data_IF_573890793080
#
_entry.id   IF_573890793080
#
_cell.length_a   1.000
_cell.length_b   1.000
_cell.length_c   1.000
_cell.angle_alpha   90.00
_cell.angle_beta   90.00
_cell.angle_gamma   90.00
#
_symmetry.space_group_name_H-M   'P 1'
#
loop_
_entity.id
_entity.type
_entity.pdbx_description
1 polymer ?
#
# COMPACT_ATOMS: atom_id res chain seq x y z
N UNK A 1 20.72 21.08 4.37
CA UNK A 1 19.94 20.91 3.03
C UNK A 1 20.05 19.36 3.34
N UNK A 2 18.44 19.04 3.39
CA UNK A 2 18.03 17.87 3.10
C UNK A 2 17.96 17.59 1.57
N UNK A 3 19.11 16.77 1.08
CA UNK A 3 18.86 15.71 0.12
C UNK A 3 17.12 15.08 -0.02
N UNK A 4 16.32 14.89 -0.86
CA UNK A 4 15.37 14.49 -1.60
C UNK A 4 15.63 13.02 -1.69
N UNK A 5 14.68 12.00 -0.82
CA UNK A 5 14.80 10.99 -1.28
C UNK A 5 14.38 10.89 -2.46
N UNK A 6 14.85 10.71 -3.52
CA UNK A 6 14.46 9.76 -4.67
C UNK A 6 14.15 8.36 -4.11
N UNK A 7 13.01 8.66 -4.81
CA UNK A 7 11.89 7.47 -4.97
C UNK A 7 13.09 5.94 -6.10
N UNK A 8 13.91 5.25 -5.41
CA UNK A 8 14.45 4.72 -6.32
C UNK A 8 13.78 3.48 -6.05
N UNK A 9 12.70 3.25 -6.54
CA UNK A 9 11.59 2.29 -6.77
C UNK A 9 11.61 1.61 -8.23
N UNK A 10 12.49 0.76 -8.86
CA UNK A 10 12.83 0.07 -10.02
C UNK A 10 11.62 -1.24 -10.20
N UNK A 11 10.76 -1.03 -11.60
CA UNK A 11 10.23 -1.70 -12.46
C UNK A 11 10.76 -2.52 -13.18
N UNK A 12 10.45 -3.84 -13.40
CA UNK A 12 10.58 -4.44 -14.82
C UNK A 12 9.89 -4.62 -15.95
N UNK A 13 10.80 -4.08 -17.01
CA UNK A 13 10.47 -4.07 -18.35
C UNK A 13 10.73 -5.21 -18.94
N UNK A 14 9.50 -5.96 -19.79
CA UNK A 14 9.93 -6.84 -20.20
C UNK A 14 9.72 -6.24 -21.84
N UNK A 15 10.48 -6.89 -23.04
CA UNK A 15 10.20 -6.53 -24.36
C UNK A 15 10.80 -7.89 -24.97
N UNK A 16 9.92 -7.74 -26.27
CA UNK A 16 10.31 -8.76 -27.30
C UNK A 16 10.82 -8.11 -28.55
N UNK A 17 11.80 -7.98 -28.98
CA UNK A 17 12.58 -7.61 -30.12
C UNK A 17 11.89 -8.63 -31.60
N UNK A 18 11.97 -7.72 -32.70
CA UNK A 18 11.20 -8.72 -33.69
C UNK A 18 11.36 -9.82 -33.67
N UNK A 19 12.96 -10.45 -33.85
CA UNK A 19 13.26 -11.45 -33.75
C UNK A 19 12.96 -12.93 -32.68
N UNK A 20 11.74 -12.07 -32.16
CA UNK A 20 11.01 -13.17 -30.90
C UNK A 20 12.05 -13.16 -29.62
N UNK A 21 13.38 -12.54 -29.78
CA UNK A 21 14.08 -12.54 -28.64
C UNK A 21 13.58 -11.78 -27.61
N UNK A 22 12.83 -12.33 -26.38
CA UNK A 22 12.45 -11.75 -25.15
C UNK A 22 13.73 -11.36 -24.29
N UNK A 23 13.98 -10.10 -23.38
CA UNK A 23 14.78 -9.63 -22.82
C UNK A 23 13.55 -9.15 -21.53
N UNK A 24 14.43 -8.45 -20.34
CA UNK A 24 14.23 -8.02 -19.22
C UNK A 24 15.40 -7.06 -18.58
N UNK A 25 14.93 -6.06 -17.97
CA UNK A 25 15.22 -4.74 -18.04
C UNK A 25 14.69 -3.55 -16.55
N UNK A 26 15.29 -3.75 -15.25
CA UNK A 26 14.92 -3.06 -14.43
C UNK A 26 15.09 -1.47 -14.36
N UNK A 27 13.85 -1.04 -14.63
CA UNK A 27 14.00 1.00 -14.86
C UNK A 27 13.40 1.41 -13.64
N UNK A 28 14.18 2.65 -13.46
CA UNK A 28 13.07 3.67 -12.80
C UNK A 28 11.77 4.18 -13.34
N UNK A 29 11.12 4.96 -12.62
CA UNK A 29 10.34 5.81 -13.37
C UNK A 29 10.80 6.84 -14.62
N UNK A 30 11.67 7.66 -14.08
CA UNK A 30 11.98 8.41 -15.22
C UNK A 30 12.63 7.64 -16.34
N UNK A 31 13.24 6.56 -15.89
CA UNK A 31 14.02 5.75 -17.43
C UNK A 31 12.48 5.45 -18.28
N UNK A 32 11.31 4.73 -17.29
CA UNK A 32 10.22 4.36 -18.58
C UNK A 32 9.39 5.60 -18.76
N UNK A 33 9.53 6.65 -18.70
CA UNK A 33 8.83 8.12 -19.51
C UNK A 33 9.64 7.78 -20.44
N UNK A 34 10.80 8.51 -20.14
CA UNK A 34 11.95 8.62 -21.27
C UNK A 34 12.31 7.00 -22.37
N UNK A 35 11.92 5.87 -22.05
CA UNK A 35 11.81 4.79 -23.05
C UNK A 35 10.58 4.85 -23.86
N UNK A 36 9.07 5.47 -23.15
CA UNK A 36 7.85 5.56 -23.88
C UNK A 36 8.55 6.61 -24.87
N UNK A 37 8.68 7.83 -24.39
CA UNK A 37 9.20 9.14 -25.65
C UNK A 37 10.04 8.34 -26.59
N UNK A 38 11.32 7.39 -26.10
CA UNK A 38 11.72 6.98 -27.38
C UNK A 38 11.12 5.91 -28.36
N UNK A 39 9.66 5.11 -27.58
CA UNK A 39 9.50 4.09 -28.63
C UNK A 39 8.37 5.10 -29.47
N UNK A 40 7.78 6.14 -28.72
CA UNK A 40 6.94 6.77 -30.01
C UNK A 40 7.31 7.47 -31.32
N UNK A 41 8.53 7.53 -30.47
CA UNK A 41 9.06 8.49 -31.88
C UNK A 41 10.24 7.77 -32.42
N UNK A 42 10.58 6.73 -32.32
CA UNK A 42 11.75 5.35 -32.80
C UNK A 42 12.77 6.00 -33.14
N UNK A 43 13.49 6.47 -31.29
CA UNK A 43 14.64 6.82 -31.26
C UNK A 43 15.05 5.38 -30.64
N UNK A 44 16.50 5.64 -30.07
CA UNK A 44 17.38 4.69 -29.69
C UNK A 44 17.19 5.37 -28.20
N UNK A 45 16.83 4.18 -27.19
CA UNK A 45 16.78 4.03 -25.59
C UNK A 45 18.69 3.85 -25.40
N UNK A 46 18.61 4.57 -24.48
CA UNK A 46 20.35 4.25 -23.91
C UNK A 46 20.31 5.00 -22.65
N UNK A 47 20.79 3.83 -21.19
CA UNK A 47 20.29 4.83 -20.29
C UNK A 47 21.59 3.92 -19.39
N UNK A 48 21.87 4.05 -18.18
CA UNK A 48 22.87 3.55 -17.18
C UNK A 48 21.87 2.39 -16.15
N UNK A 49 22.08 1.68 -15.75
CA UNK A 49 21.89 0.59 -15.13
C UNK A 49 22.61 -0.45 -13.89
N UNK A 50 22.66 0.26 -12.91
CA UNK A 50 23.73 0.24 -11.70
C UNK A 50 25.17 0.78 -12.20
N UNK A 51 25.86 -0.27 -13.06
CA UNK A 51 27.27 0.29 -13.53
C UNK A 51 27.54 -0.12 -14.65
N UNK A 52 26.50 -0.76 -15.72
CA UNK A 52 26.59 -0.76 -17.36
C UNK A 52 25.34 0.11 -17.90
N UNK A 53 26.04 0.50 -19.22
CA UNK A 53 24.99 0.91 -20.02
C UNK A 53 24.12 -0.06 -20.64
N UNK A 54 22.49 -0.07 -20.85
CA UNK A 54 21.66 -0.29 -21.82
C UNK A 54 21.54 0.75 -22.66
N UNK A 55 21.13 -0.43 -23.82
CA UNK A 55 21.01 0.50 -25.03
C UNK A 55 19.54 -0.54 -25.66
N UNK A 56 18.65 0.21 -26.25
CA UNK A 56 17.57 -0.40 -27.13
C UNK A 56 17.13 0.65 -27.96
N UNK A 57 17.08 -0.25 -29.27
CA UNK A 57 16.41 0.56 -30.54
C UNK A 57 15.08 0.22 -30.54
N UNK A 58 14.28 1.11 -30.36
CA UNK A 58 13.25 1.15 -30.02
C UNK A 58 12.15 0.55 -31.71
N UNK A 59 12.45 0.78 -32.65
CA UNK A 59 12.34 0.19 -34.14
C UNK A 59 12.05 -1.61 -34.35
N UNK A 60 13.09 -2.17 -33.24
CA UNK A 60 13.52 -3.30 -33.60
C UNK A 60 12.49 -4.20 -32.39
N UNK A 61 11.57 -3.33 -31.19
CA UNK A 61 10.85 -3.77 -30.19
C UNK A 61 9.22 -4.01 -30.71
N UNK A 62 9.06 -5.44 -31.36
CA UNK A 62 7.94 -5.92 -31.49
C UNK A 62 6.66 -5.47 -30.59
N UNK A 63 6.90 -5.64 -28.97
CA UNK A 63 5.90 -5.64 -27.79
C UNK A 63 7.07 -4.98 -26.64
N UNK A 64 6.61 -4.07 -25.59
CA UNK A 64 7.19 -4.34 -24.68
C UNK A 64 5.67 -4.37 -23.73
N UNK A 65 6.20 -4.67 -21.96
CA UNK A 65 5.63 -4.38 -21.21
C UNK A 65 6.03 -3.89 -19.76
N UNK A 66 5.72 -3.06 -19.27
CA UNK A 66 6.01 -2.64 -17.93
C UNK A 66 5.37 -2.48 -16.41
N UNK A 67 4.94 -3.63 -15.95
CA UNK A 67 4.13 -3.61 -14.58
C UNK A 67 4.73 -2.30 -13.34
N UNK A 68 4.39 -1.21 -13.72
CA UNK A 68 4.68 -0.09 -12.63
C UNK A 68 3.00 0.70 -12.46
N UNK A 69 2.84 1.18 -11.24
CA UNK A 69 1.73 1.82 -10.62
C UNK A 69 1.41 2.67 -11.84
N UNK A 70 1.84 3.00 -12.93
CA UNK A 70 1.19 4.06 -14.14
C UNK A 70 0.52 3.12 -15.45
N UNK A 71 0.74 1.95 -15.21
CA UNK A 71 0.07 1.00 -16.13
C UNK A 71 -1.05 0.38 -15.63
N UNK A 72 -1.84 1.03 -14.88
CA UNK A 72 -3.07 1.15 -14.55
C UNK A 72 -3.54 2.58 -15.72
N UNK A 73 -4.36 1.88 -16.40
CA UNK A 73 -5.46 2.77 -16.90
C UNK A 73 -6.41 2.93 -15.61
N UNK A 74 -5.87 3.37 -14.79
CA UNK A 74 -6.66 4.72 -13.90
C UNK A 74 -6.67 6.02 -13.84
N UNK A 75 -6.88 6.39 -15.76
CA UNK A 75 -7.80 6.98 -16.08
C UNK A 75 -9.03 6.65 -16.04
N UNK A 76 -9.78 6.59 -14.81
CA UNK A 76 -11.00 7.33 -14.31
C UNK A 76 -12.06 7.41 -15.49
N UNK A 77 -12.72 5.95 -15.13
CA UNK A 77 -14.36 6.28 -14.89
C UNK A 77 -14.56 7.07 -13.91
N UNK A 78 -14.25 8.02 -13.15
CA UNK A 78 -15.10 8.55 -12.56
C UNK A 78 -16.31 8.46 -13.14
N UNK A 79 -17.48 7.74 -12.53
CA UNK A 79 -19.18 8.20 -12.41
C UNK A 79 -19.08 9.15 -11.82
N UNK A 80 -19.85 10.08 -12.89
CA UNK A 80 -20.06 11.49 -12.07
C UNK A 80 -20.74 11.20 -11.17
N UNK A 81 -20.34 11.34 -9.74
CA UNK A 81 -20.59 10.64 -8.50
C UNK A 81 -20.45 12.59 -7.92
N UNK A 82 -21.41 13.29 -8.29
CA UNK A 82 -21.74 14.22 -7.81
C UNK A 82 -20.76 14.34 -6.00
N UNK A 83 -20.35 15.33 -6.43
CA UNK A 83 -19.65 16.00 -5.13
C UNK A 83 -20.33 16.00 -3.30
N UNK A 84 -21.34 15.41 -3.42
CA UNK A 84 -22.22 15.45 -2.49
C UNK A 84 -22.22 13.63 -1.95
N UNK A 85 -21.80 12.96 -2.28
CA UNK A 85 -21.51 11.41 -1.98
C UNK A 85 -20.35 11.20 -1.17
N UNK A 86 -19.26 11.83 -1.60
CA UNK A 86 -18.29 11.59 -1.01
C UNK A 86 -17.55 11.68 0.53
N UNK A 87 -18.47 13.32 0.88
CA UNK A 87 -18.30 13.51 2.09
C UNK A 87 -19.52 12.68 3.03
N UNK A 88 -20.54 12.18 2.64
CA UNK A 88 -21.69 11.51 3.31
C UNK A 88 -20.65 10.31 3.17
N UNK A 89 -19.96 9.84 2.53
CA UNK A 89 -19.14 8.60 2.60
C UNK A 89 -18.01 8.43 3.80
N UNK A 90 -17.62 9.47 3.58
CA UNK A 90 -16.27 9.71 4.49
C UNK A 90 -17.19 10.05 5.99
N UNK A 91 -18.17 10.77 6.38
CA UNK A 91 -18.52 10.67 7.16
C UNK A 91 -19.19 9.47 7.89
N UNK A 92 -19.89 8.29 6.81
CA UNK A 92 -20.11 7.02 6.79
C UNK A 92 -18.66 6.08 7.97
N UNK A 93 -17.81 6.40 7.23
CA UNK A 93 -16.69 5.47 7.58
C UNK A 93 -16.17 5.94 8.94
N UNK A 94 -16.05 7.43 9.37
CA UNK A 94 -15.79 7.89 10.31
C UNK A 94 -16.43 7.71 11.90
N UNK A 95 -17.94 7.40 11.63
CA UNK A 95 -18.58 6.98 12.27
C UNK A 95 -18.11 5.55 12.92
N UNK A 96 -17.93 4.99 12.45
CA UNK A 96 -17.53 3.45 12.53
C UNK A 96 -16.43 2.86 13.48
N UNK A 97 -15.50 4.34 13.66
CA UNK A 97 -14.36 4.01 14.55
C UNK A 97 -14.69 3.50 16.00
N UNK A 98 -14.31 2.09 16.51
CA UNK A 98 -14.33 1.52 17.73
C UNK A 98 -12.99 1.55 18.46
N UNK A 99 -13.20 2.42 19.97
CA UNK A 99 -12.24 2.09 20.46
C UNK A 99 -12.07 0.98 21.36
N UNK A 100 -10.77 0.25 21.28
CA UNK A 100 -9.93 -0.56 21.84
C UNK A 100 -9.21 -0.26 22.80
N UNK A 101 -9.59 -0.67 24.00
CA UNK A 101 -8.57 -0.77 25.61
C UNK A 101 -7.72 -2.08 25.31
N UNK A 102 -6.43 -1.94 24.90
CA UNK A 102 -5.67 -3.04 25.03
C UNK A 102 -4.96 -3.05 26.56
N UNK A 103 -4.70 -4.39 27.53
CA UNK A 103 -4.23 -4.13 28.18
C UNK A 103 -3.79 -5.86 28.31
N UNK A 104 -2.15 -5.96 28.12
CA UNK A 104 -1.54 -7.21 27.89
C UNK A 104 -0.78 -7.50 29.07
N UNK A 105 -0.14 -8.55 29.32
CA UNK A 105 0.69 -9.45 30.15
C UNK A 105 1.76 -8.98 30.24
N UNK A 106 2.05 -8.08 29.46
CA UNK A 106 3.71 -7.62 29.05
C UNK A 106 3.69 -6.09 30.35
N UNK A 107 2.20 -5.76 30.64
CA UNK A 107 2.60 -4.78 31.32
C UNK A 107 2.08 -3.57 30.61
N UNK A 108 1.93 -3.68 28.86
CA UNK A 108 1.29 -2.74 28.27
C UNK A 108 -0.19 -2.09 28.15
N UNK A 109 -0.44 -1.21 28.70
CA UNK A 109 -1.86 -0.77 28.27
C UNK A 109 -2.00 0.36 27.55
N UNK A 110 -2.96 0.30 26.43
CA UNK A 110 -3.20 1.97 25.39
C UNK A 110 -4.63 1.62 24.64
N UNK A 111 -5.10 2.68 24.29
CA UNK A 111 -6.27 2.60 23.32
C UNK A 111 -5.82 2.76 22.33
N UNK A 112 -6.67 2.02 21.31
CA UNK A 112 -6.21 2.54 19.59
C UNK A 112 -7.97 1.88 19.31
N UNK A 113 -7.84 2.64 18.32
CA UNK A 113 -9.00 2.81 17.32
C UNK A 113 -8.78 1.69 16.42
N UNK A 114 -10.17 1.15 16.10
CA UNK A 114 -10.44 0.06 14.71
C UNK A 114 -11.57 0.47 14.09
N UNK A 115 -11.32 0.09 12.68
CA UNK A 115 -12.83 0.35 11.82
C UNK A 115 -13.92 -0.68 11.56
N UNK A 116 -13.73 -1.65 12.70
CA UNK A 116 -14.60 -2.90 12.99
C UNK A 116 -13.99 -3.25 14.18
N UNK A 117 -15.18 -4.20 14.96
CA UNK A 117 -15.04 -4.41 16.10
C UNK A 117 -14.09 -5.84 15.80
N UNK A 118 -12.75 -6.10 16.63
CA UNK A 118 -12.28 -7.33 16.53
C UNK A 118 -12.18 -8.15 17.69
N UNK A 119 -11.74 -9.43 17.63
CA UNK A 119 -11.96 -10.24 18.70
C UNK A 119 -10.72 -10.74 19.30
N UNK A 120 -9.33 -10.56 18.44
CA UNK A 120 -8.44 -10.42 18.67
C UNK A 120 -7.66 -9.27 17.88
N UNK A 121 -6.16 -8.98 19.15
CA UNK A 121 -5.42 -7.58 18.34
C UNK A 121 -4.00 -8.62 18.86
N UNK A 122 -2.87 -7.40 18.72
CA UNK A 122 -1.42 -7.72 19.01
C UNK A 122 -0.92 -6.90 19.65
N UNK A 123 -0.46 -6.91 20.56
CA UNK A 123 0.41 -6.24 21.81
C UNK A 123 1.24 -5.62 20.80
N UNK A 124 1.61 -4.30 20.64
CA UNK A 124 2.72 -3.42 19.91
C UNK A 124 3.49 -3.58 20.05
N UNK A 125 3.99 -3.70 22.02
CA UNK A 125 5.27 -4.01 22.74
C UNK A 125 5.87 -5.34 22.79
N UNK A 126 5.12 -6.71 22.69
CA UNK A 126 5.71 -7.81 22.99
C UNK A 126 4.96 -9.01 21.43
N UNK A 127 3.98 -8.31 20.96
CA UNK A 127 3.65 -8.90 19.55
C UNK A 127 2.43 -10.21 20.26
N UNK A 128 2.37 -10.39 21.52
CA UNK A 128 1.41 -11.36 22.29
C UNK A 128 -0.36 -11.02 21.69
N UNK A 129 -0.54 -12.05 21.65
CA UNK A 129 -2.40 -11.92 21.28
C UNK A 129 -2.44 -11.67 22.57
N UNK A 130 -3.63 -10.51 22.24
CA UNK A 130 -5.18 -10.10 23.37
C UNK A 130 -5.93 -10.36 22.55
N UNK A 131 -7.13 -11.04 23.58
CA UNK A 131 -8.20 -11.23 22.84
C UNK A 131 -9.59 -10.08 23.73
N UNK A 132 -10.85 -9.64 23.50
CA UNK A 132 -11.72 -9.20 23.66
C UNK A 132 -12.34 -9.91 24.35
N UNK A 133 -12.35 -9.46 25.33
CA UNK A 133 -13.19 -9.46 26.68
C UNK A 133 -14.93 -9.53 26.72
N UNK A 134 -15.40 -10.19 26.09
CA UNK A 134 -16.90 -10.00 26.21
C UNK A 134 -17.92 -10.18 26.97
N UNK A 135 -17.40 -10.07 28.53
CA UNK A 135 -18.02 -10.64 29.70
C UNK A 135 -17.80 -8.98 30.21
N UNK A 136 -16.65 -7.84 29.88
CA UNK A 136 -15.99 -7.03 30.54
C UNK A 136 -16.95 -5.62 29.70
N UNK A 137 -16.98 -6.12 28.37
CA UNK A 137 -17.71 -4.97 27.78
C UNK A 137 -16.95 -3.65 27.47
N UNK A 138 -17.13 -2.50 27.62
CA UNK A 138 -16.78 -1.36 26.73
C UNK A 138 -16.55 -0.98 28.38
N UNK A 139 -15.41 -0.65 28.43
CA UNK A 139 -14.25 0.93 29.24
C UNK A 139 -14.48 1.88 29.40
N UNK A 140 -15.14 2.36 30.50
CA UNK A 140 -14.51 4.54 29.62
C UNK A 140 -13.18 4.37 29.81
N UNK A 141 -12.88 5.72 29.17
CA UNK A 141 -11.36 5.45 28.81
C UNK A 141 -10.90 7.49 28.45
N UNK A 142 -9.92 7.43 28.94
CA UNK A 142 -9.93 9.29 28.62
C UNK A 142 -10.48 9.46 27.08
N UNK A 143 -10.28 9.15 25.96
CA UNK A 143 -11.27 8.88 24.52
C UNK A 143 -12.68 8.51 24.47
N UNK A 144 -12.86 7.89 25.73
CA UNK A 144 -14.31 7.55 25.79
C UNK A 144 -14.72 6.14 25.51
N UNK A 145 -16.07 5.52 25.61
CA UNK A 145 -15.90 4.00 25.86
C UNK A 145 -15.36 2.84 24.74
N UNK A 146 -14.46 2.21 25.56
CA UNK A 146 -13.32 1.28 24.59
C UNK A 146 -14.43 -0.18 24.64
N UNK A 147 -13.90 -0.77 23.94
CA UNK A 147 -13.93 -2.48 24.19
C UNK A 147 -12.65 -2.98 24.65
N UNK A 148 -12.89 -3.41 25.49
CA UNK A 148 -11.62 -4.48 26.62
C UNK A 148 -10.86 -5.42 26.22
N UNK A 149 -9.99 -5.64 25.74
CA UNK A 149 -8.85 -6.41 25.18
C UNK A 149 -7.69 -6.96 26.21
N UNK A 150 -7.97 -8.31 26.89
CA UNK A 150 -6.64 -9.01 27.27
C UNK A 150 -6.03 -10.23 27.49
N UNK A 151 -4.84 -10.62 27.88
CA UNK A 151 -4.58 -12.39 27.68
C UNK A 151 -4.20 -12.19 28.96
N UNK A 152 -4.29 -11.41 30.13
CA UNK A 152 -3.95 -11.50 31.41
C UNK A 152 -4.37 -12.98 32.10
N UNK A 153 -6.25 -13.16 31.79
CA UNK A 153 -6.58 -14.67 32.30
C UNK A 153 -7.42 -15.10 30.96
N UNK A 154 -8.07 -16.30 31.13
CA UNK A 154 -8.64 -16.87 30.31
C UNK A 154 -10.12 -15.44 29.54
N UNK A 155 -10.37 -15.50 28.68
CA UNK A 155 -11.56 -15.01 27.81
C UNK A 155 -11.94 -16.04 27.58
N UNK A 156 -13.58 -15.82 27.21
CA UNK A 156 -14.54 -16.48 26.37
C UNK A 156 -14.22 -16.29 24.89
N UNK A 157 -14.25 -17.21 23.71
CA UNK A 157 -13.34 -17.07 22.44
C UNK A 157 -15.08 -17.65 21.87
N UNK A 158 -16.26 -17.09 22.32
CA UNK A 158 -17.17 -17.76 21.33
C UNK A 158 -17.73 -16.92 19.96
#
# INVERSE_FOLDING_TARGET
MYSGRQDDTLYIMTYTLNSGIKGTVPLSNKQIVEWLDCYRNERRFVTEIGKEFFGLNAGLVADFKVQNHLSDYQQTIMPTQQQDNLERLSSAYKSTELLMKIDCKCGTAYVTESPYKRTKWYCTKCKEIVFLDAKKGMVETSRGDAYYMTNKYFVSRD
#
